data_IF_595613912883
#
_entry.id   IF_595613912883
#
_cell.length_a   1.000
_cell.length_b   1.000
_cell.length_c   1.000
_cell.angle_alpha   90.00
_cell.angle_beta   90.00
_cell.angle_gamma   90.00
#
_symmetry.space_group_name_H-M   'P 1'
#
loop_
_entity.id
_entity.type
_entity.pdbx_description
1 polymer ?
#
# COMPACT_ATOMS: atom_id res chain seq x y z
N UNK A 1 -10.63 26.61 -8.13
CA UNK A 1 -9.10 25.69 -8.14
C UNK A 1 -9.35 24.09 -8.15
N UNK A 2 -8.90 23.85 -9.34
CA UNK A 2 -8.90 22.31 -9.74
C UNK A 2 -8.14 21.60 -8.50
N UNK A 3 -8.84 20.90 -7.96
CA UNK A 3 -8.60 19.75 -6.74
C UNK A 3 -7.66 18.46 -7.94
N UNK A 4 -6.68 18.97 -8.32
CA UNK A 4 -5.69 17.94 -8.98
C UNK A 4 -5.94 16.46 -8.57
N UNK A 5 -6.80 15.65 -8.44
CA UNK A 5 -7.00 14.29 -8.02
C UNK A 5 -5.10 13.87 -8.12
N UNK A 6 -4.90 13.82 -6.87
CA UNK A 6 -3.12 13.40 -6.78
C UNK A 6 -3.66 11.85 -6.07
N UNK A 7 -3.21 10.80 -6.97
CA UNK A 7 -3.25 9.49 -6.68
C UNK A 7 -2.76 9.10 -5.67
N UNK A 8 -3.95 7.63 -5.31
CA UNK A 8 -3.46 7.38 -3.94
C UNK A 8 -2.22 7.00 -3.55
N UNK A 9 -1.26 6.96 -4.09
CA UNK A 9 -0.03 6.70 -3.34
C UNK A 9 0.62 8.59 -2.25
N UNK A 10 -0.45 9.30 -2.41
CA UNK A 10 -0.60 10.50 -1.31
C UNK A 10 -0.63 9.91 -0.27
N UNK A 11 -1.65 8.82 -0.12
CA UNK A 11 -2.21 8.70 1.18
C UNK A 11 -0.76 7.83 1.83
N UNK A 12 -0.05 7.22 1.64
CA UNK A 12 1.07 6.52 1.82
C UNK A 12 2.07 7.47 2.26
N UNK A 13 2.32 8.53 1.90
CA UNK A 13 3.80 9.73 1.72
C UNK A 13 3.86 9.36 3.54
N UNK A 14 2.75 9.99 3.92
CA UNK A 14 2.95 9.87 5.64
C UNK A 14 2.93 8.86 6.90
N UNK A 15 3.12 7.48 5.89
CA UNK A 15 2.78 6.41 6.51
C UNK A 15 4.75 5.58 6.93
N UNK A 16 4.49 6.20 8.22
CA UNK A 16 5.67 5.88 9.07
C UNK A 16 5.51 4.90 10.81
N UNK A 17 6.61 4.68 11.01
CA UNK A 17 6.61 4.15 12.22
C UNK A 17 6.04 4.50 13.09
N UNK A 18 6.91 6.47 13.21
CA UNK A 18 6.15 7.13 14.20
C UNK A 18 4.99 7.89 14.28
N UNK A 19 4.84 7.74 12.78
CA UNK A 19 2.86 7.79 12.92
C UNK A 19 2.49 6.78 13.57
N UNK A 20 2.74 5.54 13.62
CA UNK A 20 1.63 4.22 14.47
C UNK A 20 2.18 4.50 15.61
N UNK A 21 3.82 5.07 15.79
CA UNK A 21 4.23 4.93 17.75
C UNK A 21 3.17 6.38 18.42
N UNK A 22 2.73 7.34 17.55
CA UNK A 22 2.08 8.64 17.92
C UNK A 22 0.90 7.89 18.45
N UNK A 23 0.25 6.93 16.96
CA UNK A 23 -1.17 6.59 17.93
C UNK A 23 -1.13 6.28 18.43
N UNK A 24 -0.51 5.34 19.24
CA UNK A 24 -0.99 4.21 20.24
C UNK A 24 -0.35 5.10 21.88
N UNK A 25 0.84 5.86 21.18
CA UNK A 25 1.96 6.60 22.80
C UNK A 25 1.73 8.06 22.85
N UNK A 26 0.81 8.53 21.75
CA UNK A 26 0.88 9.93 21.94
C UNK A 26 -0.07 10.06 22.95
N UNK A 27 -0.06 12.02 23.07
CA UNK A 27 -0.69 12.68 24.37
C UNK A 27 -2.42 12.17 23.81
N UNK A 28 -2.74 11.60 22.85
CA UNK A 28 -4.12 11.60 22.72
C UNK A 28 -3.87 9.88 22.04
N UNK A 29 -3.45 9.30 22.06
CA UNK A 29 -3.06 8.05 21.80
C UNK A 29 -3.94 6.74 22.17
N UNK A 30 -4.29 5.70 21.52
CA UNK A 30 -4.96 4.47 22.56
C UNK A 30 -4.65 3.30 21.74
N UNK A 31 -4.41 2.10 22.30
CA UNK A 31 -3.97 0.87 22.08
C UNK A 31 -4.38 0.20 20.75
N UNK A 32 -5.69 0.45 19.99
CA UNK A 32 -6.26 0.09 18.65
C UNK A 32 -5.96 1.03 17.54
N UNK A 33 -5.39 1.96 17.99
CA UNK A 33 -5.08 3.21 17.19
C UNK A 33 -4.67 2.67 15.84
N UNK A 34 -2.95 2.43 16.14
CA UNK A 34 -2.66 1.64 14.51
C UNK A 34 -2.79 0.89 14.09
N UNK A 35 -3.66 -0.25 14.46
CA UNK A 35 -4.61 -0.91 13.63
C UNK A 35 -5.47 -0.97 12.72
N UNK A 36 -6.64 0.14 13.82
CA UNK A 36 -7.45 1.23 12.74
C UNK A 36 -6.72 1.89 12.17
N UNK A 37 -5.84 2.40 12.11
CA UNK A 37 -5.11 3.30 10.72
C UNK A 37 -4.69 2.22 9.77
N UNK A 38 -3.98 1.32 9.76
CA UNK A 38 -3.73 -0.23 8.70
C UNK A 38 -5.05 -0.70 8.27
N UNK A 39 -6.13 -0.82 8.50
CA UNK A 39 -7.44 -1.11 8.48
C UNK A 39 -8.08 -0.62 7.36
N UNK A 40 -7.51 0.97 7.70
CA UNK A 40 -8.06 2.17 7.04
C UNK A 40 -7.37 1.62 5.46
N UNK A 41 -6.00 1.90 5.40
CA UNK A 41 -5.57 1.92 3.97
C UNK A 41 -5.41 0.28 3.70
N UNK A 42 -5.87 -0.80 4.02
CA UNK A 42 -5.59 -1.94 2.79
C UNK A 42 -6.61 -1.73 2.14
N UNK A 43 -8.36 -1.16 2.20
CA UNK A 43 -9.14 -1.50 0.99
C UNK A 43 -8.61 -0.68 0.13
N UNK A 44 -7.43 0.45 0.18
CA UNK A 44 -6.73 1.82 -0.59
C UNK A 44 -5.75 0.75 -1.67
N UNK A 45 -4.76 -0.15 -0.71
CA UNK A 45 -4.11 -0.83 -1.79
C UNK A 45 -4.53 -2.00 -2.44
N UNK A 46 -5.69 -2.69 -2.01
CA UNK A 46 -6.66 -3.73 -2.79
C UNK A 46 -7.16 -3.17 -3.82
N UNK A 47 -7.58 -1.85 -3.61
CA UNK A 47 -8.90 -1.44 -5.00
C UNK A 47 -7.50 -0.95 -5.79
N UNK A 48 -6.19 -0.41 -5.66
CA UNK A 48 -5.06 0.18 -6.10
C UNK A 48 -4.87 -1.21 -7.10
N UNK A 49 -4.41 -2.19 -6.58
CA UNK A 49 -3.41 -3.73 -7.02
C UNK A 49 -4.43 -4.12 -7.92
N UNK A 50 -6.13 -4.04 -8.02
CA UNK A 50 -7.44 -4.70 -9.00
C UNK A 50 -7.25 -3.59 -9.84
N UNK A 51 -7.08 -2.43 -10.20
CA UNK A 51 -6.40 -1.48 -11.09
C UNK A 51 -5.54 -1.97 -12.04
N UNK A 52 -4.50 -1.96 -11.50
CA UNK A 52 -3.38 -2.06 -11.95
C UNK A 52 -3.17 -3.67 -12.46
N UNK A 53 -3.90 -4.66 -12.49
CA UNK A 53 -3.38 -6.14 -12.94
C UNK A 53 -5.07 -5.60 -13.98
N UNK A 54 -6.01 -4.79 -13.79
CA UNK A 54 -6.94 -4.35 -15.11
C UNK A 54 -6.69 -3.85 -16.25
N UNK A 55 -5.47 -2.76 -15.53
CA UNK A 55 -4.88 -2.00 -16.75
C UNK A 55 -4.07 -2.68 -17.64
N UNK A 56 -2.86 -3.44 -16.96
CA UNK A 56 -1.85 -4.90 -17.31
C UNK A 56 -2.78 -5.71 -18.70
N UNK A 57 -4.10 -5.89 -18.26
CA UNK A 57 -4.87 -6.91 -19.15
C UNK A 57 -4.86 -6.09 -19.88
N UNK A 58 -5.77 -4.72 -20.30
CA UNK A 58 -6.23 -3.77 -20.98
C UNK A 58 -4.97 -3.98 -22.37
N UNK A 59 -3.99 -3.51 -21.51
CA UNK A 59 -2.17 -3.08 -22.23
C UNK A 59 -1.60 -4.70 -23.11
N UNK A 60 -2.17 -5.47 -23.20
CA UNK A 60 -1.89 -6.93 -23.72
C UNK A 60 -2.80 -6.62 -25.27
N UNK A 61 -3.82 -5.43 -24.91
CA UNK A 61 -4.86 -6.17 -26.46
C UNK A 61 -4.53 -4.57 -26.93
N UNK A 62 -3.76 -3.85 -26.60
CA UNK A 62 -3.95 -2.74 -27.25
C UNK A 62 -2.62 -3.10 -28.57
N UNK A 63 -2.89 -2.22 -29.90
CA UNK A 63 -1.74 -2.87 -30.95
C UNK A 63 -0.66 -1.26 -30.39
N UNK A 64 0.47 -1.60 -31.39
CA UNK A 64 1.63 -0.70 -31.18
C UNK A 64 1.43 0.56 -31.82
N UNK A 65 2.00 2.07 -30.39
CA UNK A 65 1.84 2.90 -31.04
C UNK A 65 1.65 3.93 -29.95
N UNK A 66 2.20 4.99 -29.83
CA UNK A 66 2.20 6.44 -28.79
C UNK A 66 1.48 5.95 -27.94
N UNK A 67 0.06 5.47 -28.45
CA UNK A 67 -0.91 5.36 -27.01
C UNK A 67 -0.70 4.52 -26.19
N UNK A 68 0.01 3.16 -26.53
CA UNK A 68 0.49 1.99 -25.66
C UNK A 68 1.61 2.55 -24.92
N UNK A 69 2.81 3.11 -25.78
CA UNK A 69 3.79 3.28 -24.91
C UNK A 69 3.67 4.43 -23.64
N UNK A 70 2.62 5.57 -24.04
CA UNK A 70 1.82 6.20 -22.55
C UNK A 70 1.48 5.67 -21.66
N UNK A 71 0.55 4.41 -22.10
CA UNK A 71 -0.04 3.70 -21.13
C UNK A 71 0.88 2.85 -20.66
N UNK A 72 2.32 2.29 -20.87
CA UNK A 72 3.08 1.57 -20.43
C UNK A 72 4.19 1.94 -19.54
N UNK A 73 4.23 3.46 -19.70
CA UNK A 73 5.23 4.57 -18.56
C UNK A 73 4.01 5.05 -17.40
N UNK A 74 3.05 4.92 -17.69
CA UNK A 74 1.89 5.33 -16.69
C UNK A 74 1.38 4.25 -16.06
N UNK A 75 1.52 2.95 -16.36
CA UNK A 75 1.35 1.60 -15.42
C UNK A 75 3.11 1.37 -14.82
N UNK A 76 3.99 1.77 -15.05
CA UNK A 76 5.18 1.42 -14.84
C UNK A 76 5.20 2.32 -13.54
N UNK A 77 4.86 3.64 -13.72
CA UNK A 77 4.94 4.45 -12.92
C UNK A 77 4.19 4.82 -11.44
N UNK A 78 3.15 3.93 -11.83
CA UNK A 78 2.06 3.51 -10.90
C UNK A 78 2.48 2.17 -9.89
N UNK A 79 2.45 1.18 -10.75
CA UNK A 79 3.27 -0.22 -10.32
C UNK A 79 4.44 0.55 -9.32
N UNK A 80 5.58 1.19 -9.55
CA UNK A 80 6.59 1.47 -8.00
C UNK A 80 6.00 2.61 -7.53
N UNK A 81 4.83 3.23 -7.48
CA UNK A 81 4.27 4.29 -6.23
C UNK A 81 3.71 2.98 -5.81
N UNK A 82 3.04 2.01 -6.00
CA UNK A 82 1.97 0.98 -5.01
C UNK A 82 2.85 -0.15 -4.54
N UNK A 83 4.33 -0.28 -5.07
CA UNK A 83 5.30 -1.23 -4.04
C UNK A 83 6.05 -0.56 -3.24
N UNK A 84 6.19 1.25 -3.37
CA UNK A 84 6.48 1.99 -2.51
C UNK A 84 5.67 2.20 -0.89
N UNK A 85 4.50 2.03 -1.46
CA UNK A 85 2.99 2.64 -0.62
C UNK A 85 3.02 1.28 0.49
N UNK A 86 3.21 0.28 -0.28
CA UNK A 86 2.82 -1.12 0.42
C UNK A 86 4.14 -1.33 0.94
N UNK A 87 5.94 -1.42 0.61
CA UNK A 87 6.90 -1.10 1.38
C UNK A 87 6.68 -0.59 2.83
N UNK A 88 6.28 0.81 2.33
CA UNK A 88 5.99 1.76 3.62
C UNK A 88 5.49 1.43 4.99
N UNK A 89 4.07 0.78 4.15
CA UNK A 89 3.09 0.37 5.12
C UNK A 89 3.24 -1.09 6.11
N UNK A 90 4.52 -1.97 5.47
CA UNK A 90 4.77 -3.05 6.15
C UNK A 90 6.01 -2.89 6.66
N UNK A 91 6.49 -1.67 6.50
CA UNK A 91 7.97 -1.93 7.64
C UNK A 91 7.51 -0.86 8.68
N UNK A 92 6.55 0.31 8.66
CA UNK A 92 5.78 0.99 9.43
C UNK A 92 5.14 -0.12 10.66
N UNK A 93 4.15 -0.71 10.16
CA UNK A 93 3.35 -1.97 10.75
C UNK A 93 4.52 -3.22 11.40
N UNK A 94 5.71 -3.49 10.54
CA UNK A 94 6.39 -4.17 11.40
C UNK A 94 7.37 -3.64 12.61
N UNK A 95 7.56 -2.71 12.29
CA UNK A 95 8.48 -2.24 13.22
C UNK A 95 7.73 -1.93 14.85
N UNK A 96 6.70 -1.56 14.35
CA UNK A 96 5.84 -0.85 15.54
C UNK A 96 5.29 -2.30 15.95
N UNK A 97 5.08 -3.56 15.55
CA UNK A 97 4.31 -4.60 16.23
C UNK A 97 5.88 -5.18 16.86
N UNK A 98 7.20 -5.24 16.30
CA UNK A 98 7.75 -5.80 16.85
C UNK A 98 8.22 -4.94 18.43
N UNK A 99 8.24 -3.78 17.95
CA UNK A 99 8.25 -3.20 19.63
C UNK A 99 7.31 -3.02 20.86
N UNK A 100 5.90 -3.47 20.18
CA UNK A 100 5.09 -3.31 21.15
C UNK A 100 4.92 -5.53 21.80
N UNK A 101 5.16 -6.17 20.73
CA UNK A 101 4.74 -7.54 21.09
C UNK A 101 6.26 -8.30 21.19
N UNK A 102 7.36 -7.45 21.36
CA UNK A 102 8.59 -7.93 21.82
C UNK A 102 8.51 -9.70 22.24
N UNK A 103 9.36 -10.52 20.79
CA UNK A 103 9.48 -11.90 20.51
C UNK A 103 8.61 -13.01 20.23
N UNK A 104 6.74 -12.42 20.15
CA UNK A 104 5.60 -13.23 19.55
C UNK A 104 5.99 -13.39 18.14
N UNK A 105 5.96 -14.92 17.40
CA UNK A 105 5.61 -14.92 15.88
C UNK A 105 4.50 -13.70 15.42
N UNK A 106 4.07 -12.88 14.58
CA UNK A 106 3.28 -12.64 14.19
C UNK A 106 1.74 -13.31 13.67
N UNK A 107 0.71 -13.60 14.98
CA UNK A 107 -0.06 -14.36 14.32
C UNK A 107 -1.43 -14.02 13.40
N UNK A 108 -0.74 -13.19 12.84
CA UNK A 108 -2.14 -12.85 12.00
C UNK A 108 -1.03 -11.92 10.75
N UNK A 109 -0.13 -12.98 10.25
CA UNK A 109 0.76 -11.86 9.03
C UNK A 109 1.27 -12.63 8.23
N UNK A 110 0.33 -13.70 7.42
CA UNK A 110 0.40 -14.76 6.59
C UNK A 110 -0.17 -14.18 5.17
N UNK A 111 0.95 -12.86 4.71
CA UNK A 111 0.83 -12.45 3.23
C UNK A 111 0.36 -13.46 2.88
N UNK A 112 -0.67 -13.93 2.18
CA UNK A 112 -1.27 -15.10 1.28
C UNK A 112 -0.64 -14.45 -0.15
N UNK A 113 1.15 -15.07 -0.41
CA UNK A 113 1.03 -14.99 -1.66
C UNK A 113 0.63 -16.07 -2.23
N UNK A 114 -0.41 -16.77 -2.65
CA UNK A 114 -0.87 -17.51 -3.47
C UNK A 114 -0.39 -17.28 -4.85
N UNK A 115 0.90 -17.05 -5.13
CA UNK A 115 1.61 -16.90 -6.30
C UNK A 115 2.23 -18.57 -6.47
N UNK A 116 1.03 -19.19 -7.25
CA UNK A 116 1.12 -20.45 -7.85
C UNK A 116 1.54 -21.83 -7.26
N UNK A 117 0.66 -22.81 -7.26
CA UNK A 117 0.86 -23.61 -7.71
C UNK A 117 -0.70 -24.36 -7.78
N UNK A 118 -1.59 -24.63 -8.84
CA UNK A 118 -2.81 -25.63 -9.37
C UNK A 118 -2.66 -25.73 -11.17
#
# INVERSE_FOLDING_TARGET
MSGMWVGPARLFEGVSYSVLDDLEFGENGYEDAPDEYVRTLLPILTRWRKQLEKKRAELRGLPDGDYRKNYERWLREESEAYQRALLKLSEAWLLHFFRCDGSGLPKSMIFDMDGGES
#
